data_IF_233768905730
#
_entry.id   IF_233768905730
#
_cell.length_a   1.000
_cell.length_b   1.000
_cell.length_c   1.000
_cell.angle_alpha   90.00
_cell.angle_beta   90.00
_cell.angle_gamma   90.00
#
_symmetry.space_group_name_H-M   'P 1'
#
loop_
_entity.id
_entity.type
_entity.pdbx_description
1 polymer ?
#
# COMPACT_ATOMS: atom_id res chain seq x y z
N UNK A 1 -6.68 -17.25 21.43
CA UNK A 1 -6.80 -16.41 20.42
C UNK A 1 -5.74 -16.35 19.01
N UNK A 2 -6.06 -18.17 18.39
CA UNK A 2 -5.24 -18.61 17.83
C UNK A 2 -5.97 -19.77 16.92
N UNK A 3 -7.36 -20.04 16.77
CA UNK A 3 -7.95 -21.47 16.35
C UNK A 3 -8.81 -20.81 14.74
N UNK A 4 -8.97 -19.40 14.98
CA UNK A 4 -10.11 -19.39 14.04
C UNK A 4 -9.50 -18.90 12.88
N UNK A 5 -8.20 -18.11 13.17
CA UNK A 5 -7.33 -18.06 11.63
C UNK A 5 -6.62 -19.04 11.10
N UNK A 6 -6.94 -20.48 11.75
CA UNK A 6 -6.93 -21.94 11.29
C UNK A 6 -7.73 -22.30 10.23
N UNK A 7 -8.94 -22.22 10.70
CA UNK A 7 -10.10 -23.08 9.56
C UNK A 7 -10.28 -22.37 8.34
N UNK A 8 -10.02 -20.88 8.16
CA UNK A 8 -9.79 -20.65 6.51
C UNK A 8 -8.67 -21.23 5.91
N UNK A 9 -7.63 -21.05 6.35
CA UNK A 9 -6.61 -21.79 5.48
C UNK A 9 -6.65 -23.03 5.20
N UNK A 10 -7.27 -23.73 5.77
CA UNK A 10 -7.57 -25.08 5.68
C UNK A 10 -8.75 -25.30 4.52
N UNK A 11 -9.67 -24.74 4.64
CA UNK A 11 -10.59 -24.59 3.32
C UNK A 11 -10.20 -24.06 2.00
N UNK A 12 -9.41 -23.32 2.08
CA UNK A 12 -8.73 -23.04 0.35
C UNK A 12 -7.40 -24.20 0.27
N UNK A 13 -6.91 -24.49 1.67
CA UNK A 13 -5.97 -25.99 0.74
C UNK A 13 -7.14 -27.22 0.13
N UNK A 14 -8.21 -27.52 0.97
CA UNK A 14 -9.11 -28.49 0.39
C UNK A 14 -9.81 -28.26 -0.75
N UNK A 15 -9.99 -26.79 -1.24
CA UNK A 15 -10.38 -26.64 -2.00
C UNK A 15 -9.43 -26.75 -3.45
N UNK A 16 -7.76 -26.62 -3.16
CA UNK A 16 -6.99 -26.96 -3.74
C UNK A 16 -6.62 -28.36 -4.01
N UNK A 17 -6.52 -29.18 -3.19
CA UNK A 17 -6.21 -30.46 -2.95
C UNK A 17 -7.72 -31.32 -3.52
N UNK A 18 -8.89 -30.94 -3.96
CA UNK A 18 -10.15 -31.49 -4.13
C UNK A 18 -10.57 -32.53 -3.06
N UNK A 19 -10.52 -31.93 -1.81
CA UNK A 19 -11.23 -32.41 -0.99
C UNK A 19 -12.08 -32.29 -0.22
N UNK A 20 -12.79 -30.97 -1.08
CA UNK A 20 -13.85 -30.21 -0.20
C UNK A 20 -15.27 -31.31 0.35
N UNK A 21 -15.36 -32.04 -0.27
CA UNK A 21 -16.71 -32.72 0.21
C UNK A 21 -16.28 -33.60 1.24
N UNK A 22 -15.12 -33.43 1.68
CA UNK A 22 -14.47 -34.05 2.72
C UNK A 22 -15.11 -33.15 3.97
N UNK A 23 -14.86 -32.03 3.43
CA UNK A 23 -14.65 -31.02 4.68
C UNK A 23 -15.60 -30.69 4.96
N UNK A 24 -15.40 -30.86 6.62
CA UNK A 24 -16.84 -30.24 7.29
C UNK A 24 -16.22 -29.46 8.73
N UNK A 25 -16.68 -27.91 8.61
CA UNK A 25 -16.42 -27.27 9.54
C UNK A 25 -17.52 -27.46 11.10
N UNK A 26 -16.22 -28.03 11.51
CA UNK A 26 -16.92 -28.59 13.09
C UNK A 26 -17.35 -27.55 14.02
N UNK A 27 -17.16 -26.52 14.02
CA UNK A 27 -18.09 -25.47 14.48
C UNK A 27 -18.02 -24.20 13.24
N UNK A 28 -19.44 -23.97 12.55
CA UNK A 28 -19.50 -22.82 12.11
C UNK A 28 -18.96 -21.60 12.61
N UNK A 29 -17.80 -20.82 12.27
CA UNK A 29 -17.57 -20.01 12.87
C UNK A 29 -18.56 -18.57 12.96
N UNK A 30 -19.61 -18.85 12.19
CA UNK A 30 -20.57 -17.48 12.14
C UNK A 30 -21.81 -18.14 12.32
N UNK A 31 -22.65 -17.23 12.86
CA UNK A 31 -24.46 -17.93 13.41
C UNK A 31 -25.12 -17.30 12.17
N UNK A 32 -26.23 -17.81 11.72
CA UNK A 32 -26.94 -17.89 10.99
C UNK A 32 -27.34 -16.28 10.76
N UNK A 33 -27.90 -16.09 11.33
CA UNK A 33 -28.08 -14.25 11.66
C UNK A 33 -26.84 -13.22 10.93
N UNK A 34 -25.97 -13.78 11.52
CA UNK A 34 -24.48 -13.15 11.36
C UNK A 34 -24.01 -13.39 9.80
N UNK A 35 -24.19 -14.53 8.85
CA UNK A 35 -23.95 -14.87 7.83
C UNK A 35 -24.74 -14.39 7.13
N UNK A 36 -26.40 -14.02 6.85
CA UNK A 36 -27.31 -13.21 6.24
C UNK A 36 -27.01 -11.83 5.79
N UNK A 37 -26.74 -10.96 6.79
CA UNK A 37 -25.85 -9.91 6.91
C UNK A 37 -24.38 -9.91 6.02
N UNK A 38 -23.41 -10.26 6.50
CA UNK A 38 -22.09 -10.41 5.70
C UNK A 38 -22.33 -10.98 4.88
N UNK A 39 -22.83 -12.06 4.26
CA UNK A 39 -23.17 -12.79 2.80
C UNK A 39 -22.83 -11.83 1.49
N UNK A 40 -24.11 -10.87 1.69
CA UNK A 40 -24.33 -9.27 0.66
C UNK A 40 -22.72 -8.58 0.82
N UNK A 41 -22.58 -8.46 1.93
CA UNK A 41 -21.48 -7.46 2.01
C UNK A 41 -19.99 -7.98 1.07
N UNK A 42 -19.85 -9.37 1.82
CA UNK A 42 -18.81 -10.32 1.17
C UNK A 42 -18.61 -10.08 -0.08
N UNK A 43 -19.88 -10.53 -0.66
CA UNK A 43 -20.01 -10.62 -2.14
C UNK A 43 -20.01 -9.35 -2.60
N UNK A 44 -20.29 -8.73 -2.76
CA UNK A 44 -20.36 -7.02 -3.20
C UNK A 44 -18.78 -6.54 -2.80
N UNK A 45 -18.44 -6.87 -1.52
CA UNK A 45 -16.42 -6.50 -1.78
C UNK A 45 -15.99 -7.49 -2.98
N UNK A 46 -16.20 -8.53 -2.90
CA UNK A 46 -15.58 -9.83 -3.64
C UNK A 46 -16.01 -9.64 -5.52
N UNK A 47 -16.29 -8.56 -5.51
CA UNK A 47 -16.79 -8.20 -6.89
C UNK A 47 -15.59 -7.92 -8.15
N UNK A 48 -15.47 -8.53 -8.96
CA UNK A 48 -14.08 -8.88 -10.03
C UNK A 48 -13.85 -7.17 -10.38
N UNK A 49 -14.71 -6.39 -10.57
CA UNK A 49 -14.29 -4.91 -11.18
C UNK A 49 -14.13 -4.29 -9.83
N UNK A 50 -14.35 -4.39 -8.81
CA UNK A 50 -13.94 -3.95 -7.11
C UNK A 50 -12.21 -4.59 -7.02
N UNK A 51 -12.20 -6.05 -7.15
CA UNK A 51 -10.55 -6.72 -7.35
C UNK A 51 -10.16 -6.09 -8.27
N UNK A 52 -10.14 -5.85 -9.77
CA UNK A 52 -9.32 -5.99 -10.66
C UNK A 52 -8.90 -4.14 -10.31
N UNK A 53 -9.59 -3.17 -9.73
CA UNK A 53 -9.04 -1.90 -9.06
C UNK A 53 -7.69 -2.22 -7.75
N UNK A 54 -8.18 -3.20 -7.75
CA UNK A 54 -7.13 -3.45 -6.20
C UNK A 54 -5.22 -3.84 -6.86
N UNK A 55 -5.86 -4.48 -7.82
CA UNK A 55 -4.29 -5.17 -8.83
C UNK A 55 -3.71 -4.33 -9.01
N UNK A 56 -4.15 -2.47 -9.56
CA UNK A 56 -3.79 -1.60 -10.06
C UNK A 56 -2.79 -0.92 -8.40
N UNK A 57 -3.14 -1.45 -7.57
CA UNK A 57 -2.48 -1.08 -6.14
C UNK A 57 -3.41 0.74 -5.95
N UNK A 58 -4.36 0.58 -6.56
CA UNK A 58 -5.33 2.21 -7.15
C UNK A 58 -6.10 2.55 -5.09
N UNK A 59 -5.83 1.80 -4.79
CA UNK A 59 -6.23 1.93 -3.20
C UNK A 59 -5.06 1.90 -2.40
N UNK A 60 -4.00 2.36 -2.68
CA UNK A 60 -3.34 3.02 -1.53
C UNK A 60 -4.07 4.00 -1.05
N UNK A 61 -4.03 3.87 0.29
CA UNK A 61 -4.77 5.03 0.93
C UNK A 61 -3.65 6.45 0.75
N UNK A 62 -3.89 7.50 -0.25
CA UNK A 62 -3.27 8.36 -0.27
C UNK A 62 -2.08 8.82 1.41
N UNK A 63 -3.10 8.64 2.02
CA UNK A 63 -2.37 9.42 3.74
C UNK A 63 -0.99 8.21 3.81
N UNK A 64 -1.39 6.96 3.79
CA UNK A 64 -0.75 5.79 3.94
C UNK A 64 0.91 5.66 3.04
N UNK A 65 0.37 5.93 1.76
CA UNK A 65 1.18 6.51 0.82
C UNK A 65 2.56 7.68 1.23
N UNK A 66 1.64 8.67 1.25
CA UNK A 66 2.23 9.70 1.75
C UNK A 66 3.38 9.72 3.15
N UNK A 67 2.78 8.90 4.07
CA UNK A 67 3.24 8.47 5.48
C UNK A 67 4.80 7.50 5.14
N UNK A 68 4.43 7.09 4.21
CA UNK A 68 5.29 6.06 3.88
C UNK A 68 6.75 6.10 3.18
N UNK A 69 6.34 7.43 2.67
CA UNK A 69 7.45 8.22 1.89
C UNK A 69 7.89 8.85 3.20
N UNK A 70 7.60 9.60 3.79
CA UNK A 70 8.04 10.43 4.89
C UNK A 70 9.00 9.59 5.72
N UNK A 71 8.67 8.41 6.39
CA UNK A 71 9.40 7.89 6.96
C UNK A 71 10.84 7.05 6.02
N UNK A 72 10.29 7.24 4.39
CA UNK A 72 11.55 6.83 3.34
C UNK A 72 12.96 8.06 4.23
N UNK A 73 12.58 9.31 4.55
CA UNK A 73 12.94 10.27 4.42
C UNK A 73 13.83 10.53 5.78
N UNK A 74 12.72 10.08 6.81
CA UNK A 74 13.11 9.69 8.64
C UNK A 74 12.77 9.13 9.02
N UNK A 75 13.50 7.17 9.27
CA UNK A 75 12.71 6.17 9.19
C UNK A 75 12.49 6.28 10.83
N UNK A 76 11.71 5.35 11.40
CA UNK A 76 10.86 5.51 12.41
C UNK A 76 11.55 5.12 13.83
N UNK A 77 12.86 4.36 13.42
CA UNK A 77 13.59 3.47 14.32
C UNK A 77 14.20 4.45 14.68
N UNK A 78 14.90 5.98 14.17
CA UNK A 78 16.08 6.76 14.20
C UNK A 78 15.67 8.33 15.02
N UNK A 79 15.31 8.14 15.84
CA UNK A 79 15.29 9.48 16.66
C UNK A 79 15.69 10.86 15.58
N UNK A 80 14.63 11.45 15.19
CA UNK A 80 14.38 12.90 14.65
C UNK A 80 14.32 14.35 15.49
N UNK A 81 14.57 15.38 15.23
CA UNK A 81 14.59 16.32 15.88
C UNK A 81 13.20 16.67 15.33
N UNK A 82 12.23 17.76 15.60
CA UNK A 82 11.07 18.23 14.83
C UNK A 82 11.76 19.06 13.23
N UNK A 83 12.74 19.35 13.58
CA UNK A 83 13.39 20.15 11.88
C UNK A 83 13.74 19.24 10.96
N UNK A 84 13.72 17.87 11.83
CA UNK A 84 14.19 17.00 10.61
C UNK A 84 13.37 16.50 9.92
N UNK A 85 11.74 15.83 10.80
CA UNK A 85 10.91 15.64 10.62
C UNK A 85 9.77 16.74 9.11
N UNK A 86 10.01 18.00 9.61
CA UNK A 86 9.34 19.12 8.61
C UNK A 86 10.14 19.23 7.77
N UNK A 87 11.11 19.00 7.40
CA UNK A 87 12.06 18.91 6.42
C UNK A 87 11.91 17.62 5.75
N UNK A 88 12.00 16.29 5.93
CA UNK A 88 11.36 15.17 5.61
C UNK A 88 9.94 15.44 4.88
N UNK A 89 9.13 15.97 5.65
CA UNK A 89 7.50 15.98 5.12
C UNK A 89 7.84 16.66 3.82
N UNK A 90 8.74 18.04 3.86
CA UNK A 90 8.26 18.80 3.11
C UNK A 90 8.92 18.25 1.14
N UNK A 91 9.97 17.24 1.19
CA UNK A 91 10.80 16.36 0.07
C UNK A 91 9.62 15.07 0.06
N UNK A 92 8.80 14.44 0.68
CA UNK A 92 8.06 13.65 0.37
C UNK A 92 6.82 14.26 -0.05
N UNK A 93 6.19 15.45 0.39
CA UNK A 93 4.87 16.37 -0.36
C UNK A 93 5.47 16.16 -1.59
N UNK A 94 6.68 16.94 -1.97
CA UNK A 94 7.11 17.74 -3.29
C UNK A 94 6.95 16.34 -4.22
N UNK A 95 7.64 15.05 -4.02
CA UNK A 95 8.00 13.88 -4.53
C UNK A 95 6.77 13.29 -4.95
N UNK A 96 5.49 13.26 -4.12
CA UNK A 96 4.29 12.80 -3.62
C UNK A 96 3.13 13.41 -5.20
N UNK A 97 3.46 14.99 -5.04
CA UNK A 97 2.65 16.08 -6.03
C UNK A 97 3.02 16.08 -7.15
N UNK A 98 4.46 16.25 -7.40
CA UNK A 98 5.23 16.79 -8.15
C UNK A 98 6.58 15.68 -9.13
N UNK A 99 6.66 14.59 -8.16
CA UNK A 99 7.91 14.21 -8.70
C UNK A 99 9.09 14.62 -8.06
N UNK A 100 10.18 13.86 -8.68
CA UNK A 100 11.71 14.18 -8.34
C UNK A 100 12.55 15.54 -8.81
N UNK A 101 11.93 16.24 -10.00
CA UNK A 101 12.43 17.30 -10.32
C UNK A 101 12.20 18.79 -9.29
N UNK A 102 11.67 19.05 -8.86
CA UNK A 102 11.33 19.91 -7.39
C UNK A 102 12.21 19.52 -6.79
N UNK A 103 12.65 18.33 -6.50
CA UNK A 103 14.00 17.71 -5.54
C UNK A 103 14.92 18.62 -5.89
N UNK A 104 15.20 18.36 -7.41
CA UNK A 104 16.73 19.37 -7.98
C UNK A 104 16.52 20.25 -7.99
N UNK A 105 15.13 21.57 -7.65
CA UNK A 105 15.26 22.67 -7.27
C UNK A 105 15.52 23.43 -5.94
N UNK A 106 14.81 22.34 -4.84
CA UNK A 106 15.70 22.88 -3.84
C UNK A 106 17.11 22.67 -3.37
N UNK A 107 17.98 21.49 -4.24
CA UNK A 107 19.36 21.16 -3.67
C UNK A 107 19.89 22.57 -4.81
N UNK A 108 19.71 22.39 -5.48
CA UNK A 108 20.06 23.83 -6.37
C UNK A 108 19.79 25.19 -5.39
N UNK A 109 19.13 25.48 -5.09
CA UNK A 109 18.69 26.26 -4.06
C UNK A 109 19.50 26.67 -2.79
N UNK A 110 19.73 25.48 -2.46
CA UNK A 110 20.79 25.08 -0.88
C UNK A 110 22.05 25.37 -1.27
N UNK A 111 22.32 25.61 -3.23
CA UNK A 111 23.81 26.00 -3.43
C UNK A 111 24.65 24.19 -4.24
N UNK A 112 23.26 23.92 -4.11
CA UNK A 112 24.24 21.69 -4.29
C UNK A 112 24.59 21.88 -6.05
N UNK A 113 25.25 21.93 -6.45
CA UNK A 113 25.60 21.66 -8.14
C UNK A 113 24.74 20.49 -8.65
N UNK A 114 23.84 20.77 -9.61
CA UNK A 114 23.17 19.16 -9.68
C UNK A 114 24.04 18.66 -10.97
N UNK A 115 24.00 17.39 -11.05
CA UNK A 115 25.22 16.69 -12.08
C UNK A 115 24.05 16.30 -13.01
N UNK A 116 24.80 16.12 -14.31
CA UNK A 116 23.54 16.06 -15.37
C UNK A 116 23.15 14.27 -15.11
N UNK A 117 23.92 13.20 -14.47
CA UNK A 117 23.42 11.88 -14.21
C UNK A 117 21.64 12.53 -13.10
N UNK A 118 21.84 13.01 -12.25
CA UNK A 118 21.06 13.25 -11.43
C UNK A 118 19.78 13.77 -11.97
N UNK A 119 20.01 14.82 -12.94
CA UNK A 119 19.19 15.27 -13.71
C UNK A 119 18.28 14.44 -14.56
N UNK A 120 19.20 13.48 -15.22
CA UNK A 120 18.27 12.37 -16.41
C UNK A 120 17.76 11.03 -15.21
N UNK A 121 18.24 10.72 -14.12
CA UNK A 121 17.65 9.63 -13.04
C UNK A 121 15.94 10.79 -12.55
N UNK A 122 16.11 12.02 -12.36
CA UNK A 122 14.72 12.68 -11.85
C UNK A 122 13.89 12.78 -13.18
N UNK A 123 13.94 12.93 -14.56
CA UNK A 123 13.32 12.82 -15.81
C UNK A 123 13.15 11.52 -16.04
N UNK A 124 13.82 10.83 -16.24
CA UNK A 124 13.73 8.68 -16.13
C UNK A 124 12.43 8.55 -15.27
N UNK A 125 12.83 9.34 -13.66
CA UNK A 125 11.51 8.75 -12.58
C UNK A 125 10.10 9.19 -12.52
N UNK A 126 10.34 10.70 -13.25
CA UNK A 126 8.89 11.34 -13.43
C UNK A 126 7.96 11.29 -14.54
N UNK A 127 9.04 10.85 -15.84
CA UNK A 127 7.64 10.13 -16.56
C UNK A 127 7.35 8.57 -16.51
N UNK A 128 7.79 7.66 -15.87
CA UNK A 128 7.13 6.38 -15.15
C UNK A 128 6.36 7.00 -14.39
N UNK A 129 5.93 8.01 -13.62
CA UNK A 129 4.64 8.62 -12.64
C UNK A 129 3.80 8.55 -13.41
N UNK A 130 3.83 9.62 -14.67
CA UNK A 130 2.92 9.63 -15.48
C UNK A 130 2.13 8.36 -16.42
N UNK A 131 2.82 7.97 -16.24
CA UNK A 131 2.14 6.06 -17.09
C UNK A 131 1.25 5.69 -16.06
N UNK A 132 1.22 5.66 -15.50
CA UNK A 132 0.43 4.86 -14.22
C UNK A 132 -1.17 5.16 -14.32
#
# INVERSE_FOLDING_TARGET
MGQESGQVFIGQKAIEDGTIDEFDHKNPPLNDKVLEVIKPIYESLSDDSLLERCLGSETQNNNESLNSLIWTFAPKHIPAGPKTIEIATFFAVSIFNEGFIPILKILDAMGITIGPEANAFAARRDEVRIER
#
